data_IF_486034510889
#
_entry.id   IF_486034510889
#
_cell.length_a   1.000
_cell.length_b   1.000
_cell.length_c   1.000
_cell.angle_alpha   90.00
_cell.angle_beta   90.00
_cell.angle_gamma   90.00
#
_symmetry.space_group_name_H-M   'P 1'
#
loop_
_entity.id
_entity.type
_entity.pdbx_description
1 polymer ?
#
# COMPACT_ATOMS: atom_id res chain seq x y z
N UNK A 1 33.09 17.93 3.16
CA UNK A 1 31.72 17.35 4.32
C UNK A 1 30.66 16.92 3.25
N UNK A 2 30.93 16.35 2.52
CA UNK A 2 29.31 16.71 1.45
C UNK A 2 28.38 15.39 1.71
N UNK A 3 26.96 16.07 2.49
CA UNK A 3 25.84 15.52 2.37
C UNK A 3 24.93 14.97 1.05
N UNK A 4 25.50 13.62 1.22
CA UNK A 4 24.97 12.86 0.11
C UNK A 4 22.88 13.18 0.05
N UNK A 5 22.98 14.06 -0.48
CA UNK A 5 21.40 14.36 -1.05
C UNK A 5 20.84 12.60 -1.10
N UNK A 6 20.28 11.69 -0.74
CA UNK A 6 19.57 10.57 -0.89
C UNK A 6 18.40 10.90 -1.34
N UNK A 7 17.60 10.22 -2.83
CA UNK A 7 16.92 10.19 -3.59
C UNK A 7 15.46 10.58 -2.65
N UNK A 8 15.59 10.86 -1.63
CA UNK A 8 13.98 11.29 -0.63
C UNK A 8 13.67 12.24 -1.32
N UNK A 9 13.78 13.22 -2.25
CA UNK A 9 13.55 14.21 -2.74
C UNK A 9 12.95 14.14 -4.04
N UNK A 10 11.75 12.80 -4.38
CA UNK A 10 11.18 12.43 -5.56
C UNK A 10 10.10 12.70 -4.87
N UNK A 11 9.39 13.48 -4.68
CA UNK A 11 8.15 14.67 -4.04
C UNK A 11 6.81 13.88 -5.11
N UNK A 12 6.72 12.54 -4.64
CA UNK A 12 5.31 11.75 -4.51
C UNK A 12 4.55 12.74 -4.61
N UNK A 13 3.96 13.07 -5.55
CA UNK A 13 2.26 14.05 -5.56
C UNK A 13 1.24 13.57 -4.69
N UNK A 14 1.39 13.17 -3.56
CA UNK A 14 0.33 12.57 -2.46
C UNK A 14 -0.52 13.46 -2.38
N UNK A 15 -1.77 12.96 -2.89
CA UNK A 15 -2.79 13.67 -2.62
C UNK A 15 -3.19 14.34 -1.48
N UNK A 16 -3.84 14.92 -1.40
CA UNK A 16 -4.12 15.83 0.17
C UNK A 16 -4.22 15.47 1.08
N UNK A 17 -5.29 14.18 0.58
CA UNK A 17 -5.92 13.10 1.77
C UNK A 17 -4.87 12.13 2.40
N UNK A 18 -3.97 12.17 1.77
CA UNK A 18 -2.44 11.59 2.38
C UNK A 18 -1.60 12.20 3.04
N UNK A 19 -1.33 13.67 3.16
CA UNK A 19 -0.94 14.45 3.71
C UNK A 19 -1.12 14.81 4.86
N UNK A 20 -2.52 14.54 5.45
CA UNK A 20 -3.25 14.88 6.45
C UNK A 20 -3.27 13.59 7.62
N UNK A 21 -2.86 12.39 6.68
CA UNK A 21 -2.13 10.95 7.38
C UNK A 21 -0.79 11.27 8.42
N UNK A 22 -0.77 10.35 9.49
CA UNK A 22 0.08 10.36 10.23
C UNK A 22 1.68 10.43 9.29
N UNK A 23 2.78 11.03 9.53
CA UNK A 23 4.08 10.83 8.61
C UNK A 23 4.45 9.34 8.42
N UNK A 24 4.70 8.57 9.41
CA UNK A 24 4.40 7.08 9.63
C UNK A 24 3.71 6.42 8.78
N UNK A 25 3.89 5.64 7.47
CA UNK A 25 3.64 4.79 6.62
C UNK A 25 3.07 3.45 7.43
N UNK A 26 2.43 3.17 7.40
CA UNK A 26 1.54 1.61 7.36
C UNK A 26 1.40 0.98 6.01
N UNK A 27 2.28 -0.21 6.20
CA UNK A 27 2.14 -1.42 4.93
C UNK A 27 1.87 -2.47 5.30
N UNK A 28 0.64 -2.78 4.97
CA UNK A 28 0.18 -4.15 5.19
C UNK A 28 0.59 -5.25 4.10
N UNK A 29 0.94 -6.81 4.17
CA UNK A 29 1.09 -7.65 3.02
C UNK A 29 -0.35 -8.28 2.96
N UNK A 30 -0.64 -7.98 1.43
CA UNK A 30 -2.25 -8.67 1.44
C UNK A 30 -2.02 -10.06 0.86
N UNK A 31 -2.64 -10.79 1.55
CA UNK A 31 -2.95 -12.37 1.07
C UNK A 31 -4.67 -13.08 1.53
N UNK A 32 -4.62 -14.06 1.27
CA UNK A 32 -5.88 -14.63 1.21
C UNK A 32 -6.79 -14.31 2.52
N UNK A 33 -6.34 -13.79 3.61
CA UNK A 33 -6.74 -13.34 4.46
C UNK A 33 -7.47 -12.09 4.86
N UNK A 34 -6.95 -11.51 3.73
CA UNK A 34 -7.38 -9.84 3.73
C UNK A 34 -7.70 -9.52 2.41
N UNK A 35 -6.97 -10.34 1.70
CA UNK A 35 -7.46 -9.89 0.07
C UNK A 35 -8.78 -10.10 -0.27
N UNK A 36 -10.05 -9.70 0.45
CA UNK A 36 -11.60 -9.87 0.53
C UNK A 36 -11.72 -8.04 -0.11
N UNK A 37 -12.70 -7.67 -0.66
CA UNK A 37 -13.18 -6.48 -0.66
C UNK A 37 -13.09 -5.62 0.86
N UNK A 38 -14.06 -6.00 1.58
CA UNK A 38 -14.11 -5.79 3.08
C UNK A 38 -12.92 -5.92 3.52
N UNK A 39 -12.32 -6.86 3.52
CA UNK A 39 -11.22 -7.18 4.62
C UNK A 39 -9.62 -5.68 3.83
N UNK A 40 -9.44 -5.33 2.97
CA UNK A 40 -9.04 -4.16 2.40
C UNK A 40 -9.59 -3.07 2.68
N UNK A 41 -10.85 -2.75 2.53
CA UNK A 41 -11.65 -1.61 3.09
C UNK A 41 -11.40 -1.29 4.80
N UNK A 42 -11.54 -2.51 5.58
CA UNK A 42 -11.00 -2.52 7.60
C UNK A 42 -9.73 -2.46 7.41
N UNK A 43 -9.07 -2.58 6.35
CA UNK A 43 -7.46 -2.06 6.56
C UNK A 43 -7.18 -0.90 6.16
N UNK A 44 -8.02 -0.30 5.32
CA UNK A 44 -8.17 1.43 5.02
C UNK A 44 -7.84 2.17 6.14
N UNK A 45 -9.15 1.75 6.56
CA UNK A 45 -10.04 2.31 7.50
C UNK A 45 -9.09 2.16 8.95
N UNK A 46 -8.60 1.21 9.24
CA UNK A 46 -7.36 0.90 10.57
C UNK A 46 -6.33 1.69 10.13
N UNK A 47 -5.95 2.30 9.01
CA UNK A 47 -4.52 3.36 8.54
C UNK A 47 -3.60 2.48 7.70
N UNK A 48 -4.40 1.65 7.10
CA UNK A 48 -2.95 1.13 6.22
C UNK A 48 -3.12 2.57 4.87
N UNK A 49 -1.91 2.17 4.97
CA UNK A 49 -1.28 3.34 3.50
C UNK A 49 -0.47 2.74 2.78
N UNK A 50 -0.15 1.50 2.28
CA UNK A 50 0.59 1.19 1.09
C UNK A 50 0.30 -0.45 1.37
N UNK A 51 -0.62 -1.13 0.21
CA UNK A 51 -0.60 -2.54 0.44
C UNK A 51 0.49 -3.25 -0.73
N UNK A 52 1.21 -4.44 -0.01
CA UNK A 52 1.86 -5.00 -0.49
C UNK A 52 1.38 -6.18 -0.58
N UNK A 53 1.68 -6.86 -2.27
CA UNK A 53 1.37 -8.08 -2.43
C UNK A 53 3.33 -8.78 -2.89
N UNK A 54 2.94 -10.19 -2.13
CA UNK A 54 4.49 -11.22 -1.79
C UNK A 54 4.82 -11.77 -2.90
N UNK A 55 5.12 -11.66 -4.40
CA UNK A 55 5.37 -12.00 -5.69
C UNK A 55 5.98 -13.69 -5.01
N UNK A 56 6.66 -14.09 -3.86
CA UNK A 56 7.39 -14.92 -3.97
C UNK A 56 6.40 -15.89 -3.52
N UNK A 57 5.01 -16.12 -3.43
CA UNK A 57 4.02 -16.88 -2.98
C UNK A 57 2.81 -16.79 -3.90
N UNK A 58 2.28 -17.91 -4.20
CA UNK A 58 0.91 -17.25 -5.05
C UNK A 58 0.86 -17.44 -6.69
N UNK A 59 -0.49 -17.58 -7.24
CA UNK A 59 -0.26 -17.45 -8.91
C UNK A 59 -0.71 -15.65 -9.20
N UNK A 60 0.03 -15.39 -10.01
CA UNK A 60 -0.62 -14.69 -10.74
C UNK A 60 -1.22 -14.04 -11.17
N UNK A 61 -3.02 -15.01 -11.16
CA UNK A 61 -4.14 -14.38 -11.08
C UNK A 61 -4.65 -13.96 -9.72
N UNK A 62 -4.21 -14.77 -9.14
CA UNK A 62 -4.57 -14.37 -7.26
C UNK A 62 -4.09 -13.14 -7.28
N UNK A 63 -2.47 -12.05 -7.50
CA UNK A 63 -1.85 -11.23 -7.53
C UNK A 63 -2.74 -10.11 -8.48
N UNK A 64 -3.27 -10.46 -9.53
CA UNK A 64 -4.24 -9.74 -10.31
C UNK A 64 -5.06 -9.48 -9.67
N UNK A 65 -5.95 -10.61 -8.73
CA UNK A 65 -7.62 -9.67 -8.32
C UNK A 65 -7.32 -9.74 -7.18
N UNK A 66 -6.25 -9.36 -6.44
CA UNK A 66 -5.70 -8.70 -4.97
C UNK A 66 -5.50 -7.05 -5.41
N UNK A 67 -4.44 -6.50 -6.81
CA UNK A 67 -4.72 -5.53 -7.28
C UNK A 67 -6.08 -4.59 -7.72
N UNK A 68 -6.92 -5.50 -8.22
CA UNK A 68 -8.22 -5.72 -8.41
C UNK A 68 -9.04 -4.71 -7.63
N UNK A 69 -9.12 -5.49 -6.56
CA UNK A 69 -10.09 -5.60 -5.11
C UNK A 69 -9.11 -4.36 -4.34
N UNK A 70 -7.82 -4.02 -4.50
CA UNK A 70 -7.88 -2.78 -4.06
C UNK A 70 -7.50 -1.55 -4.57
N UNK A 71 -8.23 -1.42 -5.94
CA UNK A 71 -8.11 0.18 -6.58
C UNK A 71 -10.05 0.00 -6.41
N UNK A 72 -10.84 -1.48 -6.13
CA UNK A 72 -11.75 -1.07 -6.11
C UNK A 72 -12.33 -0.77 -4.88
N UNK A 73 -11.43 -0.91 -3.46
CA UNK A 73 -11.91 -0.50 -2.14
C UNK A 73 -11.68 1.29 -2.33
#
# INVERSE_FOLDING_TARGET
MEARLTDIDSSYLLPSFVKSRARTRIVCTIGPATGTLTGIKRLIRAGMSVGRLNLSHGSWDDHNQYVSIIRQA
#
